data_IF_877929412871
#
_entry.id   IF_877929412871
#
_cell.length_a   1.000
_cell.length_b   1.000
_cell.length_c   1.000
_cell.angle_alpha   90.00
_cell.angle_beta   90.00
_cell.angle_gamma   90.00
#
_symmetry.space_group_name_H-M   'P 1'
#
loop_
_entity.id
_entity.type
_entity.pdbx_description
1 polymer ?
#
# COMPACT_ATOMS: atom_id res chain seq x y z
N UNK A 1 45.04 4.08 -27.43
CA UNK A 1 44.55 5.54 -27.62
C UNK A 1 43.41 5.39 -26.84
N UNK A 2 43.21 6.36 -26.17
CA UNK A 2 42.42 6.21 -24.47
C UNK A 2 41.21 7.26 -24.85
N UNK A 3 39.53 6.29 -25.01
CA UNK A 3 38.42 7.78 -24.89
C UNK A 3 37.14 6.66 -24.12
N UNK A 4 36.54 6.80 -23.67
CA UNK A 4 36.28 7.66 -22.32
C UNK A 4 34.92 7.17 -22.12
N UNK A 5 34.85 7.28 -20.62
CA UNK A 5 33.03 6.84 -19.78
C UNK A 5 32.83 7.81 -19.90
N UNK A 6 31.04 7.43 -20.34
CA UNK A 6 30.15 8.32 -19.73
C UNK A 6 29.14 7.24 -19.36
N UNK A 7 29.11 8.12 -17.35
CA UNK A 7 28.50 7.66 -16.48
C UNK A 7 27.19 9.05 -16.85
N UNK A 8 26.00 7.94 -16.86
CA UNK A 8 24.65 8.34 -16.76
C UNK A 8 23.74 8.68 -15.44
N UNK A 9 24.00 10.14 -15.13
CA UNK A 9 23.85 10.61 -13.76
C UNK A 9 22.39 11.20 -13.90
N UNK A 10 21.87 10.12 -12.64
CA UNK A 10 20.07 10.66 -12.41
C UNK A 10 19.95 11.85 -12.25
N UNK A 11 18.74 12.75 -12.84
CA UNK A 11 18.33 13.61 -12.84
C UNK A 11 17.67 13.94 -11.26
N UNK A 12 18.25 14.54 -10.26
CA UNK A 12 17.64 15.10 -9.40
C UNK A 12 16.40 15.99 -9.56
N UNK A 13 15.07 16.17 -8.56
CA UNK A 13 14.00 17.02 -8.86
C UNK A 13 14.42 18.01 -8.62
N UNK A 14 14.38 19.11 -9.00
CA UNK A 14 14.69 20.56 -9.70
C UNK A 14 14.48 20.96 -8.04
N UNK A 15 15.57 22.13 -7.45
CA UNK A 15 14.99 22.68 -5.85
C UNK A 15 14.56 24.07 -6.07
N UNK A 16 13.29 24.31 -7.40
CA UNK A 16 12.02 24.84 -7.17
C UNK A 16 10.65 23.93 -6.76
N UNK A 17 10.43 22.74 -6.73
CA UNK A 17 9.65 22.11 -6.58
C UNK A 17 9.37 21.84 -5.03
N UNK A 18 10.57 21.26 -4.41
CA UNK A 18 10.91 21.34 -2.91
C UNK A 18 10.60 22.79 -2.15
N UNK A 19 11.16 23.69 -2.76
CA UNK A 19 10.88 25.14 -2.50
C UNK A 19 9.31 25.52 -2.20
N UNK A 20 8.71 24.99 -3.28
CA UNK A 20 7.52 25.58 -2.95
C UNK A 20 6.10 24.51 -1.96
N UNK A 21 6.53 23.00 -2.17
CA UNK A 21 5.72 22.38 -1.24
C UNK A 21 6.30 22.83 0.54
N UNK A 22 7.55 23.05 0.55
CA UNK A 22 7.98 23.61 1.89
C UNK A 22 7.66 25.28 2.11
N UNK A 23 6.86 25.76 0.77
CA UNK A 23 6.49 27.13 0.96
C UNK A 23 4.80 27.32 1.97
N UNK A 24 4.31 26.07 1.13
CA UNK A 24 2.99 26.06 1.01
C UNK A 24 2.86 25.08 3.06
N UNK A 25 3.83 24.10 3.35
CA UNK A 25 3.51 23.74 4.69
C UNK A 25 3.92 24.34 5.33
N UNK A 26 4.82 25.69 5.06
CA UNK A 26 5.10 26.74 6.28
C UNK A 26 3.70 27.53 6.54
N UNK A 27 3.29 28.19 5.60
CA UNK A 27 1.59 28.75 5.46
C UNK A 27 0.41 27.73 6.15
N UNK A 28 0.06 26.35 6.12
CA UNK A 28 -0.48 25.52 6.64
C UNK A 28 -0.12 25.56 7.93
N UNK A 29 1.05 24.94 8.77
CA UNK A 29 1.17 25.38 10.09
C UNK A 29 1.08 26.52 10.76
N UNK A 30 1.86 27.67 9.91
CA UNK A 30 1.20 29.39 10.56
C UNK A 30 -0.22 29.17 10.49
N UNK A 31 -0.98 28.47 10.04
CA UNK A 31 -2.43 29.00 9.41
C UNK A 31 -3.46 28.08 10.89
N UNK A 32 -3.02 26.86 11.13
CA UNK A 32 -3.06 25.81 12.53
C UNK A 32 -2.69 26.78 13.69
N UNK A 33 -1.70 27.22 13.56
CA UNK A 33 -0.81 27.59 15.03
C UNK A 33 -1.66 29.64 15.30
N UNK A 34 -2.14 30.25 14.33
CA UNK A 34 -3.14 30.83 14.63
C UNK A 34 -4.11 30.50 14.95
N UNK A 35 -4.79 29.46 14.14
CA UNK A 35 -6.44 29.51 14.81
C UNK A 35 -6.17 28.40 16.32
N UNK A 36 -5.25 27.82 16.87
CA UNK A 36 -4.92 27.48 17.93
C UNK A 36 -5.03 28.19 19.25
N UNK A 37 -4.11 29.74 18.77
CA UNK A 37 -4.27 30.99 19.56
C UNK A 37 -5.40 32.08 19.77
N UNK A 38 -6.59 31.31 18.78
CA UNK A 38 -8.03 31.50 18.65
C UNK A 38 -8.83 30.83 19.81
N UNK A 39 -9.10 29.46 19.59
CA UNK A 39 -9.16 28.57 20.87
C UNK A 39 -8.82 28.94 21.89
N UNK A 40 -7.52 29.13 22.02
CA UNK A 40 -7.11 29.58 23.37
C UNK A 40 -7.15 30.39 24.40
N UNK A 41 -7.98 31.57 23.34
CA UNK A 41 -8.25 32.79 24.32
C UNK A 41 -9.46 32.61 24.74
N UNK A 42 -10.61 31.93 23.67
CA UNK A 42 -11.79 31.59 24.30
C UNK A 42 -11.91 30.44 25.65
N UNK A 43 -11.10 30.21 25.84
CA UNK A 43 -11.00 29.32 27.28
C UNK A 43 -10.97 29.71 28.48
N UNK A 44 -10.15 30.99 28.28
CA UNK A 44 -9.41 31.89 29.57
C UNK A 44 -10.74 32.81 30.49
N UNK A 45 -11.72 32.89 29.77
CA UNK A 45 -12.51 33.71 30.45
C UNK A 45 -13.64 33.53 31.69
N UNK A 46 -13.39 32.60 32.79
CA UNK A 46 -13.76 32.60 33.74
C UNK A 46 -12.92 32.52 35.14
N UNK A 47 -13.03 33.33 36.08
CA UNK A 47 -12.85 33.39 37.15
C UNK A 47 -12.99 32.29 38.42
N UNK A 48 -12.06 31.47 38.86
CA UNK A 48 -12.51 30.37 39.80
C UNK A 48 -11.61 29.01 40.03
N UNK A 49 -10.42 28.97 40.81
CA UNK A 49 -9.44 28.50 41.57
C UNK A 49 -10.10 28.02 42.70
N UNK A 50 -9.78 26.64 42.85
CA UNK A 50 -8.21 26.15 42.75
C UNK A 50 -7.74 25.13 43.25
N UNK A 51 -6.56 24.79 42.97
CA UNK A 51 -5.55 24.04 42.73
C UNK A 51 -5.99 22.40 42.99
N UNK A 52 -5.66 21.71 41.98
CA UNK A 52 -4.74 20.36 42.21
C UNK A 52 -4.10 20.11 41.52
N UNK A 53 -2.48 19.73 41.46
CA UNK A 53 -1.55 19.70 40.43
C UNK A 53 -1.62 18.25 40.07
N UNK A 54 -2.22 18.28 39.38
CA UNK A 54 -1.95 17.15 37.47
C UNK A 54 -1.34 17.45 37.01
N UNK A 55 0.22 17.86 36.93
CA UNK A 55 1.55 17.75 36.17
C UNK A 55 0.57 16.48 35.32
N UNK A 56 -0.33 16.94 34.10
CA UNK A 56 -0.72 15.97 32.77
C UNK A 56 0.48 15.90 31.89
N UNK A 57 0.98 14.80 31.86
CA UNK A 57 2.31 14.92 31.29
C UNK A 57 1.80 15.37 29.34
N UNK A 58 2.48 16.37 29.13
CA UNK A 58 2.38 16.85 27.98
C UNK A 58 3.35 15.98 26.91
N UNK A 59 2.53 14.68 26.93
CA UNK A 59 2.86 13.66 25.52
C UNK A 59 2.06 14.21 24.70
N UNK A 60 1.05 15.15 24.67
CA UNK A 60 0.53 15.32 23.35
C UNK A 60 1.10 15.38 21.97
N UNK A 61 0.59 14.51 21.69
CA UNK A 61 1.10 14.08 19.77
C UNK A 61 0.12 14.91 19.30
N UNK A 62 0.41 15.31 18.20
CA UNK A 62 -0.59 16.00 17.37
C UNK A 62 -1.84 14.80 16.77
N UNK A 63 -1.15 13.65 17.53
CA UNK A 63 -2.58 12.63 16.93
C UNK A 63 -4.13 12.74 18.11
N UNK A 64 -3.46 13.28 19.46
CA UNK A 64 -4.60 13.20 20.24
C UNK A 64 -5.63 14.36 19.92
N UNK A 65 -5.03 15.25 19.12
CA UNK A 65 -6.27 16.26 18.83
C UNK A 65 -7.28 16.00 17.63
N UNK A 66 -6.73 15.00 17.11
CA UNK A 66 -7.27 14.62 16.09
C UNK A 66 -8.17 13.68 15.71
N UNK A 67 -9.29 14.03 15.67
CA UNK A 67 -10.75 13.35 15.66
C UNK A 67 -10.52 11.62 15.04
N UNK A 68 -11.18 11.01 16.14
CA UNK A 68 -11.12 9.45 15.56
C UNK A 68 -11.19 9.05 13.97
N UNK A 69 -12.12 9.59 13.41
CA UNK A 69 -12.61 9.36 11.92
C UNK A 69 -11.37 9.83 11.02
N UNK A 70 -11.13 10.78 11.60
CA UNK A 70 -9.91 11.33 10.73
C UNK A 70 -8.49 10.65 10.85
N UNK A 71 -8.46 10.06 12.03
CA UNK A 71 -6.67 9.15 12.31
C UNK A 71 -7.55 7.38 11.30
N UNK A 72 -8.36 6.86 11.37
CA UNK A 72 -9.01 6.38 10.62
C UNK A 72 -9.06 6.34 9.65
N UNK A 73 -9.64 7.86 8.60
CA UNK A 73 -9.12 8.29 7.67
C UNK A 73 -7.96 7.73 7.16
N UNK A 74 -7.23 8.45 7.49
CA UNK A 74 -5.41 8.05 7.48
C UNK A 74 -4.72 6.97 7.60
N UNK A 75 -5.32 6.18 8.66
CA UNK A 75 -4.71 4.53 8.25
C UNK A 75 -5.24 3.80 7.16
N UNK A 76 -6.63 4.47 7.16
CA UNK A 76 -7.01 3.34 5.43
C UNK A 76 -6.19 3.63 4.30
N UNK A 77 -5.90 4.75 4.21
CA UNK A 77 -4.60 5.33 3.10
C UNK A 77 -3.78 4.52 3.60
N UNK A 78 -2.90 3.92 4.40
CA UNK A 78 -1.56 3.39 4.53
C UNK A 78 -1.66 1.93 4.09
N UNK A 79 -0.44 1.50 3.39
CA UNK A 79 -0.46 -0.35 3.02
C UNK A 79 -0.50 -1.22 4.60
N UNK A 80 -0.92 -2.03 4.01
CA UNK A 80 -1.37 -3.24 5.11
C UNK A 80 -0.30 -3.46 5.98
N UNK A 81 1.43 -3.57 5.56
CA UNK A 81 2.81 -3.24 5.89
C UNK A 81 2.28 -2.49 7.36
N UNK A 82 2.20 -1.14 6.60
CA UNK A 82 2.30 0.15 7.21
C UNK A 82 1.14 0.77 8.71
N UNK A 83 -0.04 0.03 8.16
CA UNK A 83 -0.75 -0.33 9.06
C UNK A 83 -0.36 -1.45 10.91
N UNK A 84 0.09 -2.51 10.29
CA UNK A 84 1.16 -3.12 11.21
C UNK A 84 2.36 -2.26 12.05
N UNK A 85 2.96 -1.50 11.14
CA UNK A 85 4.00 -0.97 11.91
C UNK A 85 2.99 0.27 12.75
N UNK A 86 2.24 1.01 12.68
CA UNK A 86 1.34 2.09 13.47
C UNK A 86 0.91 0.93 14.44
N UNK A 87 0.37 -0.07 14.45
CA UNK A 87 0.10 -0.96 16.03
C UNK A 87 1.17 -0.91 16.74
N UNK A 88 2.42 -0.94 16.14
CA UNK A 88 3.54 -0.83 16.97
C UNK A 88 4.37 0.50 17.73
N UNK A 89 3.60 1.44 17.18
CA UNK A 89 3.93 3.02 17.58
C UNK A 89 3.78 3.17 18.83
N UNK A 90 2.69 2.79 19.43
CA UNK A 90 2.06 2.90 20.49
C UNK A 90 0.79 2.27 21.17
N UNK A 91 0.66 2.27 22.55
CA UNK A 91 -0.64 1.46 23.23
C UNK A 91 -2.43 1.99 21.88
N UNK A 92 -2.25 3.37 22.24
CA UNK A 92 -3.61 4.10 21.90
C UNK A 92 -3.57 4.02 19.95
N UNK A 93 -2.58 3.89 19.37
CA UNK A 93 -2.75 3.39 18.08
C UNK A 93 -3.31 1.60 18.08
N UNK A 94 -2.88 1.06 18.69
CA UNK A 94 -2.92 -0.29 18.83
C UNK A 94 -4.16 -0.85 19.30
N UNK A 95 -4.77 -0.26 19.82
CA UNK A 95 -6.39 -0.31 20.52
C UNK A 95 -7.10 0.47 19.59
N UNK A 96 -6.81 1.74 18.89
CA UNK A 96 -7.54 2.16 17.67
C UNK A 96 -7.96 1.20 16.64
N UNK A 97 -6.84 0.65 16.25
CA UNK A 97 -6.53 -0.25 15.27
C UNK A 97 -6.70 -1.64 14.99
N UNK A 98 -7.00 -2.09 16.69
CA UNK A 98 -7.72 -3.65 16.42
C UNK A 98 -8.93 -2.98 16.81
N UNK A 99 -9.74 -1.95 17.80
CA UNK A 99 -11.39 -1.75 17.56
C UNK A 99 -11.65 -1.94 16.82
N UNK A 100 -10.98 -1.21 15.57
CA UNK A 100 -11.87 -1.06 14.34
C UNK A 100 -11.19 -1.84 13.24
N UNK A 101 -10.88 -2.68 13.18
CA UNK A 101 -10.45 -3.56 12.64
C UNK A 101 -10.80 -3.72 10.85
N UNK A 102 -12.32 -4.17 11.48
CA UNK A 102 -13.49 -4.60 9.96
C UNK A 102 -13.44 -3.23 9.20
N UNK A 103 -13.62 -2.03 9.80
CA UNK A 103 -13.92 -0.62 9.40
C UNK A 103 -12.29 -0.12 8.30
N UNK A 104 -11.78 -0.54 8.74
CA UNK A 104 -10.15 0.05 8.39
C UNK A 104 -9.87 -1.15 7.08
N UNK A 105 -10.31 -2.27 7.32
CA UNK A 105 -10.10 -3.70 6.45
C UNK A 105 -11.19 -3.15 5.26
N UNK A 106 -12.26 -2.73 5.10
CA UNK A 106 -13.49 -2.42 4.08
C UNK A 106 -12.79 -1.18 3.53
N UNK A 107 -12.62 -0.24 4.58
CA UNK A 107 -12.39 0.84 3.59
C UNK A 107 -10.97 0.54 2.86
N UNK A 108 -9.86 0.07 3.33
CA UNK A 108 -8.73 0.16 2.54
C UNK A 108 -8.96 -0.70 0.84
N UNK A 109 -10.14 -1.48 0.82
CA UNK A 109 -10.61 -2.16 0.02
C UNK A 109 -11.57 -1.18 -1.15
N UNK A 110 -12.31 -0.25 -0.48
CA UNK A 110 -13.12 0.55 -1.48
C UNK A 110 -12.00 1.98 -1.51
N UNK A 111 -11.13 2.15 -0.84
CA UNK A 111 -10.43 3.35 -1.24
C UNK A 111 -9.59 3.07 -2.17
N UNK A 112 -9.01 1.58 -2.48
CA UNK A 112 -8.40 1.52 -4.00
C UNK A 112 -9.17 0.74 -4.52
N UNK A 113 -10.63 0.39 -4.56
CA UNK A 113 -11.38 0.18 -5.38
C UNK A 113 -12.40 1.58 -6.45
N UNK A 114 -11.85 2.44 -6.04
CA UNK A 114 -12.30 4.19 -6.13
C UNK A 114 -13.79 4.30 -5.83
N UNK A 115 -13.87 3.38 -4.69
CA UNK A 115 -15.86 4.17 -4.50
C UNK A 115 -16.55 3.07 -4.43
N UNK A 116 -16.34 1.40 -4.89
CA UNK A 116 -17.17 0.29 -4.33
C UNK A 116 -16.85 -0.61 -3.88
N UNK A 117 -17.68 -1.62 -2.70
CA UNK A 117 -17.36 -2.85 -2.17
C UNK A 117 -18.16 -3.33 -3.47
N UNK A 118 -17.66 -5.10 -3.45
CA UNK A 118 -18.54 -5.83 -4.38
C UNK A 118 -19.60 -6.04 -3.50
N UNK A 119 -20.59 -5.95 -4.72
CA UNK A 119 -21.88 -6.20 -4.50
C UNK A 119 -22.02 -7.69 -5.06
N UNK A 120 -22.70 -8.71 -4.34
CA UNK A 120 -22.74 -10.18 -5.27
C UNK A 120 -23.65 -9.71 -6.17
N UNK A 121 -23.86 -8.66 -6.92
CA UNK A 121 -24.75 -8.43 -8.62
C UNK A 121 -23.77 -8.19 -8.94
N UNK A 122 -23.33 -9.06 -9.96
CA UNK A 122 -22.42 -9.14 -11.13
C UNK A 122 -22.48 -7.95 -12.18
N UNK A 123 -21.82 -6.71 -12.08
CA UNK A 123 -20.88 -5.74 -12.28
C UNK A 123 -19.92 -6.17 -13.06
N UNK A 124 -20.00 -5.75 -14.42
CA UNK A 124 -18.52 -6.17 -15.16
C UNK A 124 -17.40 -5.09 -14.91
N UNK A 125 -16.85 -5.46 -13.83
CA UNK A 125 -15.67 -4.42 -13.16
C UNK A 125 -14.46 -5.32 -14.88
N UNK A 126 -13.80 -3.65 -14.97
CA UNK A 126 -12.35 -3.72 -15.30
C UNK A 126 -11.37 -3.14 -14.29
N UNK A 127 -10.64 -4.49 -13.97
CA UNK A 127 -9.63 -4.28 -13.34
C UNK A 127 -8.45 -3.69 -14.23
N UNK A 128 -7.48 -2.89 -13.72
CA UNK A 128 -6.42 -2.87 -14.55
C UNK A 128 -5.34 -3.62 -13.92
N UNK A 129 -4.13 -3.63 -14.59
CA UNK A 129 -2.72 -4.68 -14.46
C UNK A 129 -2.12 -3.66 -14.14
N UNK A 130 -2.88 -2.74 -12.73
CA UNK A 130 -2.41 -2.38 -11.37
C UNK A 130 -1.72 -3.28 -10.40
N UNK A 131 -0.55 -2.70 -10.35
CA UNK A 131 -0.42 -3.59 -9.05
C UNK A 131 -0.46 -3.67 -7.25
N UNK A 132 -1.24 -2.23 -7.62
CA UNK A 132 -2.26 -2.09 -6.67
C UNK A 132 -3.59 -2.46 -6.56
N UNK A 133 -4.12 -3.34 -7.88
CA UNK A 133 -5.84 -3.88 -8.21
C UNK A 133 -5.21 -4.99 -7.88
N UNK A 134 -4.35 -5.99 -7.45
CA UNK A 134 -4.24 -7.51 -7.50
C UNK A 134 -4.70 -7.99 -6.14
N UNK A 135 -5.39 -6.95 -5.17
CA UNK A 135 -5.40 -7.19 -4.03
C UNK A 135 -7.32 -7.59 -4.34
N UNK A 136 -7.59 -5.90 -4.52
CA UNK A 136 -8.88 -6.34 -5.24
C UNK A 136 -9.66 -7.07 -6.07
N UNK A 137 -9.12 -7.78 -6.96
CA UNK A 137 -9.09 -8.74 -7.66
C UNK A 137 -9.27 -10.10 -7.29
N UNK A 138 -8.35 -10.34 -6.37
CA UNK A 138 -8.47 -11.48 -5.63
C UNK A 138 -9.45 -11.19 -4.25
N UNK A 139 -9.83 -10.17 -3.63
CA UNK A 139 -10.55 -10.07 -2.94
C UNK A 139 -12.29 -10.10 -3.42
N UNK A 140 -12.30 -10.00 -4.77
CA UNK A 140 -13.88 -10.28 -5.53
C UNK A 140 -13.78 -11.61 -6.13
N UNK A 141 -12.97 -12.27 -6.81
CA UNK A 141 -12.20 -14.05 -6.53
C UNK A 141 -12.82 -14.80 -5.33
N UNK A 142 -12.35 -14.12 -4.48
CA UNK A 142 -11.70 -15.23 -3.20
C UNK A 142 -12.91 -14.09 -1.81
N UNK A 143 -14.07 -14.21 -1.96
CA UNK A 143 -14.41 -13.52 -0.39
C UNK A 143 -14.58 -14.17 0.43
N UNK A 144 -14.21 -13.22 1.42
CA UNK A 144 -14.33 -13.80 3.09
C UNK A 144 -15.24 -14.80 3.28
N UNK A 145 -15.02 -15.88 4.06
CA UNK A 145 -15.67 -17.03 4.53
C UNK A 145 -16.67 -16.13 5.40
N UNK A 146 -17.86 -16.48 5.57
CA UNK A 146 -18.74 -15.58 6.49
C UNK A 146 -19.48 -14.57 5.88
N UNK A 147 -19.14 -14.37 4.66
CA UNK A 147 -20.18 -13.39 3.89
C UNK A 147 -21.36 -13.70 3.64
N UNK A 148 -22.17 -14.54 3.89
CA UNK A 148 -23.34 -14.96 3.60
C UNK A 148 -23.98 -14.55 4.75
N UNK A 149 -23.70 -12.76 4.95
CA UNK A 149 -23.93 -12.55 6.05
C UNK A 149 -24.21 -10.47 5.77
N UNK A 150 -23.49 -9.71 6.99
CA UNK A 150 -23.10 -9.08 6.62
C UNK A 150 -22.10 -8.87 6.55
N UNK A 151 -22.18 -8.15 5.30
CA UNK A 151 -20.90 -7.88 4.54
C UNK A 151 -19.87 -6.90 5.21
N UNK A 152 -20.25 -6.18 6.25
CA UNK A 152 -19.42 -5.49 6.97
C UNK A 152 -18.09 -5.91 8.01
N UNK A 153 -18.73 -7.11 8.73
CA UNK A 153 -17.53 -7.51 9.57
C UNK A 153 -16.86 -9.17 8.73
N UNK A 154 -17.14 -9.34 7.81
CA UNK A 154 -16.25 -10.25 7.05
C UNK A 154 -14.66 -10.08 6.83
N UNK A 155 -14.04 -8.73 6.30
CA UNK A 155 -12.87 -8.10 5.75
C UNK A 155 -12.61 -7.97 7.43
N UNK A 156 -10.92 -8.59 7.66
CA UNK A 156 -10.17 -8.10 8.38
C UNK A 156 -8.77 -8.21 7.83
N UNK A 157 -7.97 -7.98 8.64
CA UNK A 157 -6.64 -7.47 8.30
C UNK A 157 -6.03 -9.40 7.90
N UNK A 158 -6.16 -9.82 8.79
CA UNK A 158 -5.89 -11.39 8.44
C UNK A 158 -6.28 -11.76 7.13
N UNK A 159 -7.40 -11.30 6.62
CA UNK A 159 -8.32 -11.79 5.05
C UNK A 159 -7.31 -11.28 4.10
N UNK A 160 -7.48 -9.98 4.38
CA UNK A 160 -5.98 -9.23 2.60
C UNK A 160 -4.58 -9.26 3.14
N UNK A 161 -4.32 -9.87 4.56
CA UNK A 161 -2.70 -10.76 4.26
C UNK A 161 -2.72 -12.34 3.72
N UNK A 162 -3.67 -13.08 3.53
CA UNK A 162 -4.18 -13.91 3.19
C UNK A 162 -4.44 -13.49 1.81
N UNK A 163 -4.83 -12.63 1.21
CA UNK A 163 -4.75 -12.43 -0.30
C UNK A 163 -3.38 -12.08 -0.45
N UNK A 164 -3.26 -11.30 -0.39
CA UNK A 164 -1.50 -10.72 -0.74
C UNK A 164 -0.24 -12.22 -0.57
N UNK A 165 -0.77 -13.07 0.38
CA UNK A 165 -0.28 -14.34 0.52
C UNK A 165 -0.12 -14.80 -0.79
N UNK A 166 -1.60 -15.19 -1.14
CA UNK A 166 -1.67 -15.77 -2.38
C UNK A 166 -1.52 -15.44 -3.65
N UNK A 167 -1.77 -13.89 -3.64
CA UNK A 167 -0.67 -13.29 -4.77
C UNK A 167 0.49 -13.66 -4.88
N UNK A 168 1.45 -13.83 -4.00
CA UNK A 168 2.85 -14.13 -3.96
C UNK A 168 3.02 -15.32 -3.87
N UNK A 169 2.59 -16.33 -3.35
CA UNK A 169 2.53 -17.57 -4.34
C UNK A 169 2.11 -17.93 -5.55
N UNK A 170 0.87 -17.70 -6.13
CA UNK A 170 0.69 -17.77 -7.64
C UNK A 170 1.61 -17.11 -8.43
N UNK A 171 2.27 -15.73 -7.94
CA UNK A 171 3.05 -15.50 -8.85
C UNK A 171 4.43 -16.13 -8.66
N UNK A 172 5.24 -16.56 -7.46
CA UNK A 172 6.28 -17.40 -7.53
C UNK A 172 6.09 -18.85 -7.94
N UNK A 173 4.49 -19.44 -8.49
CA UNK A 173 4.24 -20.84 -9.06
C UNK A 173 4.40 -20.45 -10.63
N UNK A 174 3.74 -18.81 -11.24
CA UNK A 174 4.24 -18.81 -12.55
C UNK A 174 5.58 -18.70 -13.11
N UNK A 175 6.01 -18.19 -12.02
CA UNK A 175 6.99 -18.07 -12.20
C UNK A 175 8.62 -19.60 -12.67
N UNK A 176 8.16 -20.49 -11.66
CA UNK A 176 8.61 -22.32 -11.58
C UNK A 176 8.08 -22.79 -13.00
N UNK A 177 6.70 -22.49 -13.07
CA UNK A 177 5.95 -22.90 -13.77
C UNK A 177 6.58 -22.16 -15.55
N UNK A 178 7.10 -20.82 -15.92
CA UNK A 178 7.52 -20.25 -16.97
C UNK A 178 8.96 -20.70 -16.85
N UNK A 179 9.42 -21.18 -16.16
CA UNK A 179 10.63 -21.73 -15.91
C UNK A 179 11.27 -23.43 -16.49
N UNK A 180 10.21 -24.08 -15.47
CA UNK A 180 10.20 -25.26 -16.30
C UNK A 180 9.79 -25.76 -17.61
N UNK A 181 8.83 -25.51 -18.22
CA UNK A 181 7.91 -24.91 -19.52
C UNK A 181 9.45 -24.83 -20.50
N UNK A 182 10.21 -23.30 -20.34
CA UNK A 182 11.08 -22.61 -20.97
C UNK A 182 12.15 -23.64 -21.20
N UNK A 183 12.88 -24.73 -19.96
CA UNK A 183 13.81 -25.42 -19.54
C UNK A 183 13.56 -26.86 -20.50
N UNK A 184 12.15 -27.34 -20.18
CA UNK A 184 12.10 -28.37 -20.76
C UNK A 184 11.93 -28.12 -22.52
N UNK A 185 11.27 -27.04 -22.89
CA UNK A 185 11.33 -26.51 -24.35
C UNK A 185 12.88 -25.93 -25.17
N UNK A 186 13.62 -25.87 -24.30
CA UNK A 186 15.28 -25.53 -25.18
C UNK A 186 15.81 -26.93 -24.51
N UNK A 187 15.45 -27.85 -23.86
CA UNK A 187 15.94 -29.07 -24.00
C UNK A 187 15.55 -30.38 -25.16
N UNK A 188 14.22 -30.33 -25.68
CA UNK A 188 13.64 -30.65 -26.24
C UNK A 188 14.10 -30.15 -27.76
N UNK A 189 14.45 -29.01 -28.25
CA UNK A 189 14.68 -28.31 -29.21
C UNK A 189 15.98 -28.00 -29.16
N UNK A 190 17.31 -28.52 -29.26
CA UNK A 190 18.90 -28.29 -29.33
C UNK A 190 18.87 -27.47 -30.44
N UNK A 191 18.33 -27.29 -31.96
CA UNK A 191 18.65 -26.66 -32.74
C UNK A 191 18.58 -25.36 -32.28
N UNK A 192 17.30 -24.56 -31.54
CA UNK A 192 17.03 -23.85 -30.62
C UNK A 192 18.65 -23.00 -30.05
N UNK A 193 18.71 -23.81 -29.18
CA UNK A 193 20.38 -23.52 -28.66
C UNK A 193 21.22 -23.35 -29.08
N UNK A 194 21.96 -24.15 -30.67
CA UNK A 194 22.74 -24.03 -31.78
C UNK A 194 22.40 -22.98 -32.41
N UNK A 195 21.43 -22.04 -32.46
CA UNK A 195 21.36 -20.99 -33.19
C UNK A 195 21.60 -19.70 -32.38
N UNK A 196 22.27 -19.63 -31.12
CA UNK A 196 22.59 -18.16 -29.79
C UNK A 196 24.07 -18.37 -30.36
N UNK A 197 24.60 -17.39 -31.07
CA UNK A 197 25.92 -16.95 -31.33
C UNK A 197 26.77 -16.51 -30.05
N UNK A 198 26.28 -16.78 -28.65
CA UNK A 198 27.03 -17.07 -27.10
C UNK A 198 26.07 -17.27 -26.23
N UNK A 199 26.71 -18.01 -25.32
CA UNK A 199 25.91 -18.41 -23.89
C UNK A 199 25.26 -16.99 -23.47
N UNK A 200 25.70 -15.45 -23.25
CA UNK A 200 25.39 -14.75 -23.36
C UNK A 200 23.82 -14.34 -23.59
N UNK A 201 23.96 -14.36 -24.79
CA UNK A 201 22.70 -14.12 -25.68
C UNK A 201 21.78 -15.39 -25.79
N UNK A 202 22.05 -16.27 -24.81
CA UNK A 202 21.04 -17.59 -24.96
C UNK A 202 20.52 -17.30 -23.41
N UNK A 203 21.32 -17.18 -22.67
CA UNK A 203 20.74 -16.48 -21.21
C UNK A 203 20.13 -15.24 -21.31
N UNK A 204 19.71 -14.21 -21.92
CA UNK A 204 19.64 -13.17 -21.85
C UNK A 204 17.98 -13.61 -22.89
N UNK A 205 18.01 -14.53 -23.91
CA UNK A 205 16.54 -15.05 -24.36
C UNK A 205 15.68 -15.98 -23.64
N UNK A 206 16.75 -16.88 -22.71
CA UNK A 206 16.21 -17.01 -21.83
C UNK A 206 15.11 -16.41 -20.39
N UNK A 207 15.78 -16.07 -19.97
CA UNK A 207 14.92 -14.62 -19.11
C UNK A 207 14.34 -14.11 -19.66
N UNK A 208 14.32 -13.31 -20.57
CA UNK A 208 13.00 -12.76 -21.24
C UNK A 208 12.01 -13.52 -22.32
N UNK A 209 12.27 -14.52 -22.15
CA UNK A 209 11.59 -15.99 -21.98
C UNK A 209 10.32 -16.42 -20.80
N UNK A 210 11.20 -16.28 -19.83
CA UNK A 210 10.68 -16.99 -18.58
C UNK A 210 9.62 -15.86 -18.11
N UNK A 211 9.90 -14.37 -18.48
CA UNK A 211 9.28 -13.01 -17.98
C UNK A 211 8.45 -13.11 -19.24
N UNK A 212 7.90 -13.03 -20.14
CA UNK A 212 7.00 -13.10 -21.06
C UNK A 212 6.18 -14.33 -20.65
N UNK A 213 6.68 -15.59 -20.02
CA UNK A 213 5.59 -16.84 -19.58
C UNK A 213 5.20 -16.73 -18.80
N UNK A 214 5.99 -16.02 -17.65
CA UNK A 214 5.21 -15.76 -16.52
C UNK A 214 4.41 -14.34 -16.59
N UNK A 215 4.51 -13.76 -17.51
CA UNK A 215 3.66 -12.33 -17.98
C UNK A 215 2.24 -12.77 -17.84
N UNK A 216 2.29 -13.82 -19.14
CA UNK A 216 1.13 -14.55 -19.57
C UNK A 216 0.71 -15.39 -18.53
N UNK A 217 1.34 -16.39 -17.46
CA UNK A 217 0.41 -17.41 -16.89
C UNK A 217 0.01 -16.06 -15.33
N UNK A 218 1.02 -15.06 -14.87
CA UNK A 218 0.40 -14.57 -14.13
C UNK A 218 -1.04 -13.91 -14.16
N UNK A 219 -2.18 -14.01 -13.32
CA UNK A 219 -3.54 -14.14 -13.53
C UNK A 219 -3.34 -12.36 -13.36
N UNK A 220 -3.63 -11.69 -14.07
CA UNK A 220 -3.58 -10.36 -14.13
C UNK A 220 -3.01 -9.23 -13.43
N UNK A 221 -1.86 -8.97 -13.68
CA UNK A 221 -0.91 -8.11 -12.67
C UNK A 221 -0.52 -7.58 -13.65
#
# INVERSE_FOLDING_TARGET
MIAGLATEQRKAPSASVSAFFETKSKKFFAAIEKATGYYAKAAHGHPGAPNGHQQVTHTSSHWDKLPVELQLSIFCQCRLRDIQCLRLVCRSFCDLVDANEHAIARDYLRIRRHGSLPSLTHRRITHSRAPQDDVILLSDLFPPPGAIGDLRDAYTFRYLASLRRRQEICSKLSYYLADRILDRYMQSHPAIKASFASKRDRQACYERGVARLQFKLTPLM
#
